data_IF_928611020616
#
_entry.id   IF_928611020616
#
_cell.length_a   1.000
_cell.length_b   1.000
_cell.length_c   1.000
_cell.angle_alpha   90.00
_cell.angle_beta   90.00
_cell.angle_gamma   90.00
#
_symmetry.space_group_name_H-M   'P 1'
#
loop_
_entity.id
_entity.type
_entity.pdbx_description
1 polymer ?
#
# COMPACT_ATOMS: atom_id res chain seq x y z
N UNK A 1 -25.75 20.68 -9.16
CA UNK A 1 -25.17 19.94 -9.88
C UNK A 1 -23.88 19.67 -10.08
N UNK A 2 -23.02 19.18 -10.64
CA UNK A 2 -21.67 18.97 -10.70
C UNK A 2 -21.50 20.26 -11.95
N UNK A 3 -20.45 21.64 -11.86
CA UNK A 3 -20.10 22.39 -12.54
C UNK A 3 -18.97 21.88 -13.50
N UNK A 4 -19.22 20.45 -13.87
CA UNK A 4 -17.95 19.74 -14.52
C UNK A 4 -18.71 18.37 -15.32
N UNK A 5 -17.90 18.09 -16.44
CA UNK A 5 -18.78 16.67 -17.12
C UNK A 5 -17.70 15.30 -16.24
N UNK A 6 -17.75 14.46 -16.32
CA UNK A 6 -16.87 13.38 -16.51
C UNK A 6 -15.69 13.53 -17.10
N UNK A 7 -16.14 13.57 -17.96
CA UNK A 7 -14.88 13.99 -19.75
C UNK A 7 -13.82 15.50 -18.46
N UNK A 8 -14.40 16.06 -18.11
CA UNK A 8 -13.66 17.13 -18.45
C UNK A 8 -12.93 16.84 -16.96
N UNK A 9 -13.54 15.90 -15.75
CA UNK A 9 -13.13 15.41 -14.89
C UNK A 9 -11.78 14.67 -15.37
N UNK A 10 -11.94 13.51 -16.30
CA UNK A 10 -11.20 12.66 -16.41
C UNK A 10 -10.09 13.61 -17.64
N UNK A 11 -10.07 14.52 -17.88
CA UNK A 11 -9.23 15.36 -18.72
C UNK A 11 -8.07 15.78 -17.75
N UNK A 12 -8.78 16.37 -16.61
CA UNK A 12 -7.73 17.11 -15.75
C UNK A 12 -7.43 16.45 -14.94
N UNK A 13 -7.47 15.07 -14.64
CA UNK A 13 -6.42 14.15 -14.41
C UNK A 13 -5.21 13.42 -15.32
N UNK A 14 -5.68 13.44 -16.08
CA UNK A 14 -5.04 12.75 -17.26
C UNK A 14 -3.93 13.75 -17.35
N UNK A 15 -4.16 15.44 -17.52
CA UNK A 15 -3.11 16.53 -17.80
C UNK A 15 -2.04 16.49 -16.36
N UNK A 16 -2.68 16.26 -15.13
CA UNK A 16 -1.77 16.19 -14.11
C UNK A 16 -0.82 14.61 -14.53
N UNK A 17 -1.53 13.56 -14.58
CA UNK A 17 -0.54 12.34 -14.71
C UNK A 17 0.35 12.46 -15.95
N UNK A 18 0.23 13.17 -17.46
CA UNK A 18 1.14 13.37 -18.25
C UNK A 18 2.02 14.54 -18.04
N UNK A 19 2.00 15.57 -17.47
CA UNK A 19 2.59 16.65 -17.63
C UNK A 19 3.26 17.10 -16.21
N UNK A 20 2.94 16.19 -15.33
CA UNK A 20 3.75 16.07 -14.23
C UNK A 20 4.13 14.68 -13.67
N UNK A 21 5.12 13.98 -14.55
CA UNK A 21 5.23 12.85 -14.69
C UNK A 21 5.33 12.09 -12.70
N UNK A 22 5.23 10.98 -12.43
CA UNK A 22 5.54 10.47 -11.23
C UNK A 22 6.23 8.86 -11.44
N UNK A 23 7.31 8.75 -10.53
CA UNK A 23 7.99 7.48 -10.63
C UNK A 23 7.12 6.29 -10.68
N UNK A 24 5.84 6.52 -10.85
CA UNK A 24 4.65 5.12 -11.00
C UNK A 24 4.76 4.81 -12.37
N UNK A 25 4.60 5.89 -12.45
CA UNK A 25 4.26 5.96 -14.23
C UNK A 25 5.40 5.89 -15.34
N UNK A 26 6.40 6.56 -15.16
CA UNK A 26 7.45 6.20 -15.62
C UNK A 26 8.67 5.69 -15.53
N UNK A 27 9.01 4.68 -14.42
CA UNK A 27 10.39 4.35 -14.08
C UNK A 27 11.25 5.81 -13.85
N UNK A 28 12.22 4.61 -13.05
CA UNK A 28 13.62 5.25 -12.69
C UNK A 28 14.30 5.63 -14.28
N UNK A 29 14.80 7.12 -14.41
CA UNK A 29 15.21 6.96 -15.59
C UNK A 29 14.79 7.11 -17.11
N UNK A 30 13.45 7.41 -16.88
CA UNK A 30 13.04 7.50 -17.92
C UNK A 30 12.39 9.13 -18.02
N UNK A 31 12.44 10.04 -17.20
CA UNK A 31 12.63 11.44 -17.49
C UNK A 31 13.21 12.26 -16.18
N UNK A 32 14.08 13.21 -16.10
CA UNK A 32 14.07 14.35 -15.73
C UNK A 32 13.11 14.47 -14.95
N UNK A 33 12.97 14.94 -13.64
CA UNK A 33 12.21 15.57 -12.65
C UNK A 33 10.52 14.92 -12.00
N UNK A 34 10.70 13.31 -12.71
CA UNK A 34 10.32 12.32 -11.99
C UNK A 34 9.57 12.31 -10.49
N UNK A 35 11.27 12.03 -9.62
CA UNK A 35 11.90 12.64 -8.89
C UNK A 35 12.83 14.02 -8.46
N UNK A 36 11.57 14.82 -7.46
CA UNK A 36 12.41 15.74 -6.89
C UNK A 36 12.63 15.78 -5.36
N UNK A 37 14.07 15.48 -5.13
CA UNK A 37 14.37 15.15 -3.83
C UNK A 37 14.16 17.13 -3.25
N UNK A 38 14.16 17.07 -1.79
CA UNK A 38 13.67 18.66 -1.61
C UNK A 38 11.95 18.78 -0.74
N UNK A 39 12.13 19.15 0.34
CA UNK A 39 10.74 19.95 0.72
C UNK A 39 10.64 21.37 0.38
N UNK A 40 11.46 22.21 -0.07
CA UNK A 40 10.97 23.71 -0.71
C UNK A 40 9.62 23.78 -1.48
N UNK A 41 9.88 22.83 -2.30
CA UNK A 41 8.36 23.03 -3.19
C UNK A 41 7.18 22.85 -2.51
N UNK A 42 7.77 21.71 -2.00
CA UNK A 42 6.15 21.47 -1.21
C UNK A 42 6.29 22.07 0.03
N UNK A 43 6.70 22.78 1.16
CA UNK A 43 6.45 23.80 1.89
C UNK A 43 5.95 25.22 1.28
N UNK A 44 6.35 26.09 0.05
CA UNK A 44 5.70 26.80 -0.46
C UNK A 44 4.42 26.19 -1.12
N UNK A 45 4.61 25.01 -1.39
CA UNK A 45 2.92 25.15 -1.86
C UNK A 45 1.46 25.20 -0.66
N UNK A 46 2.23 24.87 0.25
CA UNK A 46 1.80 24.58 1.30
C UNK A 46 1.26 25.85 2.35
N UNK A 47 2.20 26.71 2.02
CA UNK A 47 1.80 27.93 2.07
C UNK A 47 0.41 28.71 1.53
N UNK A 48 1.09 28.48 0.55
CA UNK A 48 -0.16 28.76 -0.59
C UNK A 48 -1.76 28.29 -0.12
N UNK A 49 -1.51 26.97 0.04
CA UNK A 49 -2.82 26.35 0.72
C UNK A 49 -3.20 26.99 1.93
N UNK A 50 -2.42 27.82 2.63
CA UNK A 50 -3.05 28.17 3.89
C UNK A 50 -1.99 27.12 5.40
N UNK A 51 -0.97 26.54 4.71
CA UNK A 51 -0.01 25.69 6.17
C UNK A 51 -1.31 24.70 6.69
N UNK A 52 -2.55 23.52 5.61
CA UNK A 52 -3.21 23.26 6.26
C UNK A 52 -2.70 21.58 6.96
N UNK A 53 -1.64 21.37 6.91
CA UNK A 53 -1.00 20.22 7.65
C UNK A 53 -1.07 20.51 9.25
N UNK A 54 -0.96 22.08 9.75
CA UNK A 54 -0.86 22.53 11.09
C UNK A 54 -2.40 22.19 11.61
N UNK A 55 -3.43 22.09 10.88
CA UNK A 55 -4.93 21.89 11.23
C UNK A 55 -5.22 20.65 12.05
N UNK A 56 -4.49 19.52 12.21
CA UNK A 56 -4.95 18.27 12.47
C UNK A 56 -3.57 17.48 12.80
N UNK A 57 -4.22 16.84 13.85
CA UNK A 57 -3.04 15.71 14.83
C UNK A 57 -2.79 14.51 13.46
N UNK A 58 -1.40 14.10 13.34
CA UNK A 58 -0.98 12.82 11.88
C UNK A 58 -0.32 11.64 12.87
N UNK A 59 -0.33 10.40 12.16
CA UNK A 59 0.27 9.56 11.95
C UNK A 59 1.85 9.38 11.00
N UNK A 60 2.59 9.97 11.00
CA UNK A 60 3.36 8.96 9.47
C UNK A 60 4.39 7.94 9.80
N UNK A 61 3.62 7.11 8.42
CA UNK A 61 4.52 5.38 8.38
C UNK A 61 4.86 5.90 6.74
N UNK A 62 5.83 5.52 7.49
CA UNK A 62 7.33 4.72 6.36
C UNK A 62 7.52 3.20 6.12
N UNK A 63 7.85 3.03 5.15
CA UNK A 63 8.73 1.02 5.25
C UNK A 63 8.90 0.90 3.87
N UNK A 64 9.31 -0.36 3.74
CA UNK A 64 9.57 -0.84 2.62
C UNK A 64 8.13 -1.55 2.11
N UNK A 65 7.74 -2.63 2.73
CA UNK A 65 6.37 -2.94 3.04
C UNK A 65 5.79 -3.17 4.29
N UNK A 66 4.61 -3.12 4.13
CA UNK A 66 3.25 -3.01 5.28
C UNK A 66 2.96 -1.28 5.28
N UNK A 67 3.20 -0.68 5.01
CA UNK A 67 2.93 0.85 5.08
C UNK A 67 1.50 0.89 5.03
N UNK A 68 0.82 0.81 3.84
CA UNK A 68 -0.44 1.12 3.65
C UNK A 68 -1.57 0.00 4.25
N UNK A 69 -0.89 -1.16 4.71
CA UNK A 69 -1.72 -2.13 5.54
C UNK A 69 -1.79 -1.33 7.33
N UNK A 70 -0.53 -1.16 7.93
CA UNK A 70 -0.63 -0.23 9.03
C UNK A 70 -1.21 0.63 8.95
N UNK A 71 -1.16 1.55 7.73
CA UNK A 71 -1.83 2.87 8.09
C UNK A 71 -3.58 2.77 7.62
N UNK A 72 -3.96 1.67 6.94
CA UNK A 72 -5.48 1.36 6.99
C UNK A 72 -6.29 0.76 8.62
N UNK A 73 -5.05 -0.16 9.06
CA UNK A 73 -5.68 -0.67 10.37
C UNK A 73 -5.66 0.57 11.58
N UNK A 74 -4.37 1.47 11.46
CA UNK A 74 -4.28 2.43 12.42
C UNK A 74 -5.97 3.11 11.98
N UNK A 75 -5.87 3.79 11.27
CA UNK A 75 -7.10 4.32 10.86
C UNK A 75 -8.54 3.97 10.93
N UNK A 76 -8.25 2.66 10.48
CA UNK A 76 -9.67 1.57 11.45
C UNK A 76 -9.62 1.20 13.13
N UNK A 77 -8.79 1.54 13.34
CA UNK A 77 -8.42 1.60 14.62
C UNK A 77 -8.78 2.48 15.53
N UNK A 78 -8.55 4.03 14.88
CA UNK A 78 -8.47 5.26 15.62
C UNK A 78 -10.20 5.92 15.04
N UNK A 79 -10.67 5.27 13.77
CA UNK A 79 -12.15 5.53 13.68
C UNK A 79 -13.08 4.42 14.93
N UNK A 80 -12.71 3.52 15.21
CA UNK A 80 -13.43 2.69 16.33
C UNK A 80 -13.41 3.20 17.52
N UNK A 81 -12.32 4.28 18.09
CA UNK A 81 -12.28 5.61 18.91
C UNK A 81 -13.55 6.39 18.57
N UNK A 82 -14.01 6.64 17.70
CA UNK A 82 -15.16 8.04 17.23
C UNK A 82 -14.65 9.07 16.50
N UNK A 83 -13.20 9.15 16.24
CA UNK A 83 -12.65 9.79 15.52
C UNK A 83 -12.81 9.94 13.80
N UNK A 84 -12.86 11.42 13.45
CA UNK A 84 -13.08 11.26 12.11
C UNK A 84 -11.60 11.33 11.74
N UNK A 85 -10.83 10.55 10.80
CA UNK A 85 -9.46 9.91 11.00
C UNK A 85 -9.82 10.14 9.03
N UNK A 86 -8.50 11.11 8.63
CA UNK A 86 -8.25 11.51 7.47
C UNK A 86 -7.03 10.45 6.73
N UNK A 87 -6.70 9.44 5.37
CA UNK A 87 -6.22 8.50 5.26
C UNK A 87 -5.84 9.11 3.72
N UNK A 88 -3.85 9.52 3.86
CA UNK A 88 -3.19 9.41 2.97
C UNK A 88 -2.55 8.26 2.52
N UNK A 89 -2.66 7.82 1.33
CA UNK A 89 -1.95 6.15 0.76
C UNK A 89 -1.49 6.06 -0.47
N UNK A 90 -0.66 5.37 -0.85
CA UNK A 90 -0.24 5.66 -2.48
C UNK A 90 0.79 4.07 -2.82
N UNK A 91 0.81 3.70 -4.01
CA UNK A 91 -0.20 4.02 -4.84
C UNK A 91 -2.24 3.71 -4.47
N UNK A 92 -2.69 4.57 -5.46
CA UNK A 92 -4.00 3.73 -5.92
C UNK A 92 -4.09 2.50 -6.93
N UNK A 93 -5.28 1.80 -6.60
CA UNK A 93 -5.14 0.53 -7.47
C UNK A 93 -6.31 0.98 -8.79
N UNK A 94 -7.24 1.16 -8.61
CA UNK A 94 -8.44 1.35 -9.34
C UNK A 94 -8.99 3.36 -9.64
N UNK A 95 -9.00 3.81 -8.26
CA UNK A 95 -9.35 5.41 -8.44
C UNK A 95 -8.98 6.16 -7.97
N UNK A 96 -7.98 7.38 -8.87
CA UNK A 96 -7.10 8.18 -8.10
C UNK A 96 -7.37 8.63 -7.00
N UNK A 97 -8.64 8.52 -6.06
CA UNK A 97 -9.78 8.93 -4.94
C UNK A 97 -8.91 8.22 -3.71
N UNK A 98 -8.55 6.92 -4.05
CA UNK A 98 -8.23 5.76 -3.26
C UNK A 98 -6.92 6.46 -2.40
N UNK A 99 -6.66 7.52 -2.91
CA UNK A 99 -5.48 8.08 -2.07
C UNK A 99 -5.53 8.91 -0.87
N UNK A 100 -6.99 9.65 -0.79
CA UNK A 100 -7.23 10.15 -0.19
C UNK A 100 -8.83 9.89 0.33
N UNK A 101 -8.73 9.01 1.15
CA UNK A 101 -10.03 8.84 1.94
C UNK A 101 -10.00 9.44 3.63
N UNK A 102 -11.13 9.27 3.92
CA UNK A 102 -12.24 9.61 5.60
C UNK A 102 -12.69 8.66 5.87
N UNK A 103 -12.33 8.32 7.12
CA UNK A 103 -13.54 7.77 7.90
C UNK A 103 -14.54 8.75 8.86
N UNK A 104 -15.50 8.61 8.50
CA UNK A 104 -16.35 9.49 9.24
C UNK A 104 -17.32 8.77 10.40
N UNK A 105 -17.24 8.81 11.32
CA UNK A 105 -17.57 8.17 12.35
C UNK A 105 -18.62 8.63 12.38
N UNK A 106 -20.06 7.66 12.64
CA UNK A 106 -21.62 7.11 12.58
C UNK A 106 -22.20 6.14 13.28
N UNK A 107 -22.39 6.95 14.89
CA UNK A 107 -22.32 5.98 16.21
C UNK A 107 -24.04 5.54 15.94
N UNK A 108 -24.81 5.43 14.85
CA UNK A 108 -25.76 4.75 14.31
C UNK A 108 -25.89 3.59 13.67
N UNK A 109 -24.30 3.69 12.97
CA UNK A 109 -24.30 2.81 12.28
C UNK A 109 -23.50 1.54 12.66
N UNK A 110 -23.97 0.30 12.25
CA UNK A 110 -23.41 -0.93 12.72
C UNK A 110 -21.71 -1.46 12.93
N UNK A 111 -21.14 -0.62 12.32
CA UNK A 111 -19.39 -0.43 11.78
C UNK A 111 -18.91 0.81 12.84
N UNK A 112 -19.82 1.42 13.08
CA UNK A 112 -19.58 2.88 13.97
C UNK A 112 -19.13 4.03 13.44
N UNK A 113 -19.34 3.78 11.76
CA UNK A 113 -18.62 4.62 10.33
C UNK A 113 -18.66 3.97 9.37
N UNK A 114 -18.78 4.85 8.15
CA UNK A 114 -18.48 4.59 6.85
C UNK A 114 -16.47 5.21 6.55
N UNK A 115 -16.01 4.79 5.02
CA UNK A 115 -15.14 5.35 4.67
C UNK A 115 -15.65 5.70 3.31
N UNK A 116 -15.37 7.36 2.95
CA UNK A 116 -15.21 8.03 2.04
C UNK A 116 -14.36 8.44 1.05
N UNK A 117 -14.03 8.26 -0.16
CA UNK A 117 -13.54 8.84 -0.84
C UNK A 117 -13.17 10.44 -1.57
N UNK A 118 -12.61 11.50 -1.29
CA UNK A 118 -12.70 12.99 -1.68
C UNK A 118 -13.57 12.82 -2.68
N UNK A 119 -14.48 13.49 -2.95
CA UNK A 119 -15.22 14.06 -3.98
C UNK A 119 -15.01 14.29 -5.34
N UNK A 120 -15.65 13.98 -6.53
CA UNK A 120 -14.62 14.00 -7.73
C UNK A 120 -14.75 15.58 -8.02
N UNK A 121 -15.83 16.15 -7.30
CA UNK A 121 -15.96 17.59 -7.49
C UNK A 121 -14.60 17.96 -7.02
N UNK A 122 -14.37 18.36 -5.82
CA UNK A 122 -13.77 18.96 -4.90
C UNK A 122 -11.79 18.63 -5.48
N UNK A 123 -11.57 17.04 -6.29
CA UNK A 123 -10.68 16.47 -7.24
C UNK A 123 -10.41 17.97 -8.38
N UNK A 124 -11.13 18.28 -8.95
CA UNK A 124 -11.90 19.00 -10.27
C UNK A 124 -11.16 20.32 -10.11
N UNK A 125 -11.94 20.97 -9.00
CA UNK A 125 -12.11 22.39 -8.40
C UNK A 125 -10.49 22.64 -7.64
N UNK A 126 -9.82 21.82 -7.29
CA UNK A 126 -8.75 22.19 -6.34
C UNK A 126 -7.47 22.50 -7.49
N UNK A 127 -7.51 21.08 -8.82
CA UNK A 127 -6.96 20.57 -10.06
C UNK A 127 -6.80 22.40 -10.88
N UNK A 128 -8.43 22.71 -10.78
CA UNK A 128 -8.58 23.50 -11.62
C UNK A 128 -7.85 25.57 -10.95
N UNK A 129 -8.11 25.32 -9.84
CA UNK A 129 -7.94 26.29 -9.13
C UNK A 129 -6.13 26.51 -8.75
N UNK A 130 -5.65 25.77 -8.43
CA UNK A 130 -4.00 25.82 -8.24
C UNK A 130 -2.99 25.57 -9.41
N UNK A 131 -3.52 25.00 -11.08
CA UNK A 131 -3.14 24.89 -11.94
C UNK A 131 -1.99 25.59 -12.10
N UNK A 132 -2.01 27.10 -11.56
CA UNK A 132 -1.09 28.10 -12.25
C UNK A 132 0.32 28.25 -10.88
N UNK A 133 0.13 27.06 -9.79
CA UNK A 133 0.81 27.27 -8.28
C UNK A 133 1.49 26.22 -8.88
N UNK A 134 1.08 25.11 -9.90
CA UNK A 134 1.91 23.91 -9.89
C UNK A 134 2.71 24.31 -10.60
N UNK A 135 2.67 24.86 -12.35
CA UNK A 135 3.85 25.54 -13.06
C UNK A 135 4.57 26.24 -12.65
N UNK A 136 3.96 27.02 -11.27
CA UNK A 136 5.34 27.96 -11.74
C UNK A 136 5.88 27.26 -10.53
N UNK A 137 5.43 26.85 -9.38
CA UNK A 137 6.69 26.21 -8.23
C UNK A 137 7.17 24.91 -8.74
N UNK A 138 7.05 23.98 -10.28
CA UNK A 138 7.57 23.42 -10.83
C UNK A 138 7.09 21.82 -9.98
N UNK A 139 5.89 21.64 -10.11
CA UNK A 139 5.75 20.57 -8.08
C UNK A 139 5.40 19.34 -9.16
N UNK A 140 5.66 18.37 -8.46
CA UNK A 140 5.89 17.12 -9.00
C UNK A 140 4.37 16.29 -9.02
N UNK A 141 4.18 15.54 -9.45
CA UNK A 141 2.45 14.92 -9.80
C UNK A 141 2.80 14.33 -7.82
N UNK A 142 3.45 14.06 -7.32
CA UNK A 142 3.12 13.53 -5.42
C UNK A 142 3.05 14.65 -4.61
N UNK A 143 3.66 16.00 -4.59
CA UNK A 143 3.51 17.07 -4.08
C UNK A 143 2.12 17.65 -4.28
N UNK A 144 1.54 17.70 -5.46
CA UNK A 144 0.30 17.94 -6.12
C UNK A 144 -0.65 17.18 -5.18
N UNK A 145 -0.43 15.97 -5.00
CA UNK A 145 -1.77 14.79 -4.27
C UNK A 145 -1.25 14.92 -3.31
N UNK A 146 -0.28 15.48 -2.41
CA UNK A 146 0.13 15.38 -1.08
C UNK A 146 -0.47 16.84 -0.54
N UNK A 147 -0.53 17.98 -1.35
CA UNK A 147 -1.36 18.97 -0.90
C UNK A 147 -2.73 19.01 -1.15
N UNK A 148 -3.23 18.37 -1.95
CA UNK A 148 -4.39 18.26 -2.34
C UNK A 148 -5.15 17.54 -1.16
N UNK A 149 -4.36 16.39 -0.70
CA UNK A 149 -5.04 15.71 0.21
C UNK A 149 -4.73 16.47 1.50
N UNK A 150 -3.85 17.23 1.85
CA UNK A 150 -3.74 17.75 3.27
C UNK A 150 -4.76 18.86 3.37
N UNK A 151 -4.86 19.96 2.38
CA UNK A 151 -5.78 21.02 2.30
C UNK A 151 -7.31 20.17 2.53
N UNK A 152 -7.77 18.58 1.77
CA UNK A 152 -9.26 18.48 2.01
C UNK A 152 -9.07 18.27 3.32
N UNK A 153 -7.93 17.16 4.08
CA UNK A 153 -8.59 16.78 5.35
C UNK A 153 -8.59 18.06 6.63
N UNK A 154 -8.07 19.50 6.33
CA UNK A 154 -8.32 20.62 7.07
C UNK A 154 -10.18 20.84 6.61
N UNK A 155 -10.17 20.85 5.39
CA UNK A 155 -11.44 21.79 5.00
C UNK A 155 -12.94 20.58 5.42
N UNK A 156 -11.77 19.00 5.62
CA UNK A 156 -13.18 18.82 6.13
C UNK A 156 -13.44 18.67 7.63
N UNK A 157 -11.82 18.93 8.52
CA UNK A 157 -11.98 19.09 9.76
C UNK A 157 -11.80 17.76 10.32
N UNK A 158 -10.71 17.01 9.45
CA UNK A 158 -10.34 16.05 10.40
C UNK A 158 -9.36 15.56 11.53
N UNK A 159 -9.68 15.00 12.67
CA UNK A 159 -9.24 14.88 14.16
C UNK A 159 -7.73 14.27 13.73
N UNK A 160 -7.62 13.53 13.35
CA UNK A 160 -6.43 12.96 12.90
C UNK A 160 -6.07 12.51 11.57
N UNK A 161 -4.84 12.50 10.61
CA UNK A 161 -4.46 11.91 9.58
C UNK A 161 -3.63 11.03 9.67
N UNK A 162 -3.56 9.91 8.81
CA UNK A 162 -2.59 8.41 9.17
C UNK A 162 -1.84 8.86 7.51
N UNK A 163 -0.84 9.37 7.74
CA UNK A 163 -0.41 9.46 6.40
C UNK A 163 1.08 8.84 6.04
N UNK A 164 0.39 7.97 5.40
CA UNK A 164 1.74 7.08 4.57
C UNK A 164 2.36 7.98 3.02
N UNK A 165 3.56 7.80 3.77
CA UNK A 165 5.24 8.16 2.75
C UNK A 165 5.23 7.67 1.53
N UNK A 166 5.52 8.48 0.39
CA UNK A 166 5.20 8.02 -0.78
C UNK A 166 6.79 6.90 -0.98
N UNK A 167 7.55 7.42 -0.78
CA UNK A 167 9.13 7.36 -1.08
C UNK A 167 10.06 7.82 -0.15
N UNK A 168 10.87 6.62 0.29
CA UNK A 168 11.87 6.94 1.32
C UNK A 168 11.31 7.19 2.63
N UNK A 169 11.49 8.44 2.65
CA UNK A 169 11.20 8.99 4.10
C UNK A 169 11.46 10.82 4.37
N UNK A 170 13.02 10.66 4.18
CA UNK A 170 13.89 11.90 4.78
C UNK A 170 13.28 13.53 3.77
N UNK A 171 13.38 12.95 2.36
CA UNK A 171 12.57 13.80 0.98
C UNK A 171 11.01 13.55 0.53
N UNK A 172 10.87 12.85 1.36
CA UNK A 172 9.32 12.54 0.65
C UNK A 172 8.36 13.71 1.15
N UNK A 173 7.47 14.50 0.03
CA UNK A 173 6.70 15.56 0.10
C UNK A 173 6.27 15.68 1.73
N UNK A 174 5.70 14.28 1.82
CA UNK A 174 4.79 13.97 3.31
C UNK A 174 5.67 14.78 4.76
N UNK A 175 6.76 14.57 4.20
CA UNK A 175 7.72 14.65 5.21
C UNK A 175 7.92 16.26 6.32
N UNK A 176 6.88 17.02 5.71
CA UNK A 176 6.81 18.74 6.24
C UNK A 176 6.12 18.40 7.58
N UNK A 177 4.92 17.29 7.69
CA UNK A 177 4.38 17.16 9.37
C UNK A 177 5.06 17.33 10.44
N UNK A 178 4.63 17.74 11.26
CA UNK A 178 5.29 17.26 12.86
C UNK A 178 4.23 16.06 13.41
N UNK A 179 4.25 14.52 13.24
CA UNK A 179 3.13 13.55 13.77
C UNK A 179 3.10 13.20 15.16
N UNK A 180 2.29 12.77 15.51
CA UNK A 180 2.09 12.25 16.76
C UNK A 180 3.28 11.14 17.22
N UNK A 181 2.96 10.11 16.37
CA UNK A 181 4.11 8.73 16.35
C UNK A 181 4.82 8.49 14.77
N UNK A 182 5.99 8.70 14.70
CA UNK A 182 6.61 8.29 13.40
C UNK A 182 6.72 6.58 13.06
N UNK A 183 5.78 6.34 12.18
CA UNK A 183 5.97 4.37 12.25
C UNK A 183 7.20 4.11 10.87
N UNK A 184 7.90 3.63 11.14
CA UNK A 184 8.97 2.34 10.42
C UNK A 184 8.45 0.97 10.29
N UNK A 185 7.63 0.47 8.92
CA UNK A 185 7.24 -0.71 9.32
C UNK A 185 7.49 -2.13 8.74
N UNK A 186 8.96 -1.78 7.83
CA UNK A 186 9.72 -2.60 7.70
C UNK A 186 10.77 -2.52 6.80
N UNK A 187 12.06 -2.93 6.86
CA UNK A 187 13.30 -2.26 5.90
C UNK A 187 13.64 -3.73 4.73
N UNK A 188 13.24 -3.50 3.16
CA UNK A 188 13.89 -4.88 2.60
C UNK A 188 14.77 -3.18 1.36
N UNK A 189 15.43 -4.56 0.07
CA UNK A 189 15.85 -4.23 -0.65
C UNK A 189 14.65 -3.39 -1.86
N UNK A 190 14.53 -2.46 -2.39
CA UNK A 190 14.07 -1.84 -3.13
C UNK A 190 13.87 -0.22 -3.22
N UNK A 191 13.59 0.09 -4.07
CA UNK A 191 14.40 1.58 -4.66
C UNK A 191 15.55 1.73 -4.82
N UNK A 192 16.07 0.80 -5.06
CA UNK A 192 18.06 0.68 -4.49
C UNK A 192 18.70 2.00 -5.25
N UNK A 193 18.36 2.74 -6.04
CA UNK A 193 18.49 3.33 -7.39
C UNK A 193 18.80 4.75 -6.43
N UNK A 194 17.62 4.77 -5.67
CA UNK A 194 17.16 6.09 -5.05
C UNK A 194 17.92 6.42 -3.33
N UNK A 195 17.54 4.85 -2.80
CA UNK A 195 17.66 4.94 -1.56
C UNK A 195 18.87 4.46 -1.14
N UNK A 196 19.92 4.08 -1.93
CA UNK A 196 20.77 3.14 -1.80
C UNK A 196 20.60 1.85 -2.01
N UNK A 197 22.16 1.19 -2.17
CA UNK A 197 22.45 -0.65 -2.12
C UNK A 197 22.62 -1.10 -1.02
N UNK A 198 22.08 -0.97 0.13
CA UNK A 198 22.54 -1.28 1.35
C UNK A 198 20.80 -1.03 2.31
N UNK A 199 20.69 -2.09 2.83
CA UNK A 199 19.53 -1.97 4.09
C UNK A 199 20.21 -0.85 5.29
N UNK A 200 20.95 -0.83 5.11
CA UNK A 200 21.41 0.67 6.66
C UNK A 200 21.41 1.59 6.01
N UNK A 201 21.16 1.89 4.35
CA UNK A 201 21.16 3.11 3.66
C UNK A 201 19.60 3.30 3.69
N UNK A 202 18.43 2.74 3.19
CA UNK A 202 17.27 2.56 3.23
C UNK A 202 16.78 2.65 4.26
N UNK A 203 17.14 2.18 5.56
CA UNK A 203 16.89 2.44 7.00
C UNK A 203 16.99 3.98 7.03
N UNK A 204 17.94 4.22 6.82
CA UNK A 204 18.49 5.99 7.54
C UNK A 204 17.56 6.90 6.37
N UNK A 205 17.23 6.52 5.37
CA UNK A 205 16.19 7.34 4.64
C UNK A 205 15.06 7.50 5.68
N UNK A 206 14.56 6.50 5.28
CA UNK A 206 13.15 6.34 5.92
C UNK A 206 13.22 6.49 7.75
N UNK A 207 13.88 6.31 8.29
CA UNK A 207 14.51 7.08 9.64
C UNK A 207 14.31 8.48 9.16
N UNK A 208 14.95 9.39 8.31
CA UNK A 208 14.26 10.54 8.21
C UNK A 208 13.06 11.02 8.82
N UNK A 209 12.17 9.96 8.34
CA UNK A 209 10.30 10.73 9.31
C UNK A 209 10.48 10.96 10.76
N UNK A 210 11.71 10.69 11.71
CA UNK A 210 11.43 10.96 12.96
C UNK A 210 11.50 12.30 13.44
N UNK A 211 10.54 12.58 14.32
CA UNK A 211 11.31 14.23 14.89
C UNK A 211 11.36 14.36 16.18
N UNK A 212 11.86 14.98 16.26
CA UNK A 212 12.59 15.91 17.78
C UNK A 212 11.54 15.67 18.96
N UNK A 213 11.73 15.10 19.69
CA UNK A 213 10.77 14.54 20.70
C UNK A 213 9.00 13.98 20.61
N UNK A 214 9.18 13.49 19.28
CA UNK A 214 8.13 12.75 18.77
C UNK A 214 8.69 11.34 19.10
N UNK A 215 8.04 10.27 19.46
CA UNK A 215 7.73 8.93 19.16
C UNK A 215 8.25 8.03 18.23
N UNK A 216 8.91 7.29 18.36
CA UNK A 216 9.53 6.47 16.59
C UNK A 216 9.12 5.16 17.01
N UNK A 217 8.76 4.30 16.52
CA UNK A 217 8.20 3.38 16.29
C UNK A 217 8.87 2.40 15.10
N UNK A 218 9.56 1.01 15.18
CA UNK A 218 10.14 0.11 14.08
C UNK A 218 9.32 -1.06 14.33
N UNK A 219 8.42 -1.54 13.44
CA UNK A 219 7.45 -2.42 12.88
C UNK A 219 8.83 -3.54 13.43
N UNK A 220 9.32 -4.09 12.49
CA UNK A 220 10.25 -5.04 12.00
C UNK A 220 11.75 -4.23 11.59
N UNK A 221 12.87 -5.31 12.30
CA UNK A 221 14.18 -4.53 11.93
C UNK A 221 15.04 -5.84 11.97
N UNK A 222 15.98 -5.43 11.22
CA UNK A 222 17.12 -6.39 10.88
C UNK A 222 18.22 -6.18 11.96
N UNK A 223 19.22 -6.85 11.84
CA UNK A 223 20.70 -6.40 12.10
C UNK A 223 21.56 -5.64 11.71
N UNK A 224 21.75 -5.87 10.73
CA UNK A 224 22.29 -4.23 9.97
C UNK A 224 21.32 -3.16 10.32
N UNK A 225 19.80 -3.10 10.16
CA UNK A 225 19.18 -1.95 10.38
C UNK A 225 19.15 -1.53 11.35
N UNK A 226 18.81 -2.14 12.32
CA UNK A 226 18.30 -1.82 14.18
C UNK A 226 19.40 -0.56 14.72
N UNK A 227 21.13 -0.75 14.21
CA UNK A 227 21.84 0.01 14.77
C UNK A 227 21.87 1.54 13.76
N UNK A 228 20.80 1.59 13.14
CA UNK A 228 20.80 2.81 12.19
C UNK A 228 19.81 3.91 12.84
N UNK A 229 18.72 2.79 13.53
CA UNK A 229 17.47 3.76 14.02
C UNK A 229 17.68 3.72 15.52
N UNK A 230 18.57 3.45 16.38
CA UNK A 230 19.05 3.66 17.21
C UNK A 230 19.83 5.05 17.32
N UNK A 231 20.67 5.34 16.49
CA UNK A 231 21.67 6.11 15.88
C UNK A 231 21.04 7.52 15.52
N UNK A 232 19.83 7.52 14.87
CA UNK A 232 19.03 8.41 14.46
C UNK A 232 17.99 8.85 16.09
N UNK A 233 17.70 7.89 16.63
CA UNK A 233 16.94 8.24 17.49
C UNK A 233 17.23 8.84 18.57
N UNK A 234 18.76 8.26 18.69
CA UNK A 234 19.76 8.87 20.03
C UNK A 234 19.44 10.10 20.61
N UNK A 235 19.52 10.98 21.99
CA UNK A 235 19.30 12.18 22.34
C UNK A 235 17.89 13.49 20.88
N UNK A 236 17.24 12.64 20.24
CA UNK A 236 16.55 12.94 19.67
C UNK A 236 15.08 12.40 19.86
N UNK A 237 14.99 11.25 19.51
CA UNK A 237 13.29 10.95 20.29
C UNK A 237 13.16 9.43 20.84
N UNK A 238 12.28 9.52 21.83
CA UNK A 238 12.52 7.85 22.24
C UNK A 238 11.68 6.86 20.90
N UNK A 239 11.99 5.53 21.29
CA UNK A 239 12.45 5.01 19.91
C UNK A 239 11.77 3.29 20.65
N UNK A 240 10.68 2.75 20.29
CA UNK A 240 10.04 1.63 20.28
C UNK A 240 10.38 0.48 18.97
N UNK A 241 10.85 -0.51 19.25
CA UNK A 241 10.61 -1.68 18.75
C UNK A 241 9.62 -2.56 18.41
N UNK A 242 8.84 -3.08 17.61
CA UNK A 242 7.59 -3.59 17.93
C UNK A 242 7.89 -4.94 18.07
N UNK A 243 8.81 -5.38 17.40
CA UNK A 243 9.37 -6.95 17.71
C UNK A 243 10.19 -7.36 19.23
N UNK A 244 10.44 -6.04 20.25
CA UNK A 244 11.21 -6.44 21.37
C UNK A 244 10.27 -6.21 22.63
N UNK A 245 8.61 -6.09 22.22
CA UNK A 245 7.64 -5.65 23.13
C UNK A 245 6.81 -6.58 23.03
N UNK A 246 5.63 -7.31 23.60
CA UNK A 246 4.53 -7.37 23.95
C UNK A 246 3.47 -6.80 23.89
N UNK A 247 2.28 -5.82 23.05
CA UNK A 247 1.55 -4.85 22.98
C UNK A 247 0.29 -5.04 23.86
N UNK A 248 0.29 -4.29 25.32
CA UNK A 248 -1.02 -4.64 25.81
C UNK A 248 -2.38 -5.48 25.42
N UNK A 249 -2.55 -4.75 24.11
CA UNK A 249 -3.98 -5.82 23.44
C UNK A 249 -3.58 -6.37 22.37
N UNK A 250 -2.27 -7.71 22.20
CA UNK A 250 -2.18 -8.63 21.58
C UNK A 250 -2.65 -9.47 21.90
N UNK A 251 -3.64 -10.23 21.02
CA UNK A 251 -4.42 -11.15 21.38
C UNK A 251 -4.02 -12.15 19.83
N UNK A 252 -2.95 -13.11 19.70
CA UNK A 252 -3.39 -14.04 18.45
C UNK A 252 -4.52 -14.37 18.03
N UNK A 253 -5.69 -14.63 18.79
CA UNK A 253 -6.86 -15.24 17.93
C UNK A 253 -7.70 -13.93 17.44
N UNK A 254 -7.25 -12.43 16.83
CA UNK A 254 -7.62 -11.68 15.95
C UNK A 254 -6.58 -12.13 14.83
N UNK A 255 -5.62 -12.93 14.33
CA UNK A 255 -5.15 -13.25 13.11
C UNK A 255 -5.73 -13.93 12.14
N UNK A 256 -6.94 -15.28 12.48
CA UNK A 256 -7.68 -15.63 11.67
C UNK A 256 -8.81 -15.12 11.57
N UNK A 257 -9.47 -14.10 11.67
CA UNK A 257 -10.50 -13.54 12.19
C UNK A 257 -10.29 -11.50 11.41
N UNK A 258 -9.13 -11.74 10.63
CA UNK A 258 -9.20 -10.39 10.02
C UNK A 258 -9.35 -10.92 8.43
N UNK A 259 -9.82 -9.52 8.02
CA UNK A 259 -10.51 -9.67 6.52
C UNK A 259 -9.00 -9.61 5.88
N UNK A 260 -7.62 -9.26 6.15
CA UNK A 260 -6.32 -9.42 6.01
C UNK A 260 -6.05 -10.40 6.28
N UNK A 261 -5.78 -11.29 5.44
CA UNK A 261 -5.31 -12.55 6.25
C UNK A 261 -3.68 -13.08 5.25
N UNK A 262 -2.80 -12.37 4.75
CA UNK A 262 -1.75 -12.54 4.49
C UNK A 262 -1.04 -12.47 5.24
N UNK A 263 -0.29 -13.53 5.65
CA UNK A 263 1.27 -13.67 6.37
C UNK A 263 1.73 -12.76 7.20
N UNK A 264 1.81 -11.98 6.24
CA UNK A 264 2.78 -11.09 6.97
C UNK A 264 2.38 -9.76 7.62
N UNK A 265 0.57 -10.23 7.43
CA UNK A 265 -0.12 -9.48 8.24
C UNK A 265 0.04 -9.28 9.76
N UNK A 266 0.68 -10.29 10.45
CA UNK A 266 1.41 -10.75 11.86
C UNK A 266 1.82 -9.80 12.51
N UNK A 267 3.12 -9.30 11.44
CA UNK A 267 3.88 -8.54 11.35
C UNK A 267 3.23 -6.55 11.62
N UNK A 268 2.70 -6.96 10.54
CA UNK A 268 1.87 -5.81 10.55
C UNK A 268 0.55 -5.21 11.50
N UNK A 269 -0.14 -6.01 12.35
CA UNK A 269 -0.67 -6.01 13.62
C UNK A 269 -0.16 -5.99 14.70
N UNK A 270 1.01 -6.28 15.01
CA UNK A 270 1.89 -6.21 15.81
C UNK A 270 2.13 -4.54 16.38
N UNK A 271 2.38 -4.24 14.79
CA UNK A 271 3.25 -2.65 14.42
C UNK A 271 2.22 -1.91 14.98
N UNK A 272 0.85 -1.70 14.68
CA UNK A 272 -0.39 -1.41 15.17
C UNK A 272 -0.57 -1.18 16.38
N UNK A 273 -0.73 -2.67 16.95
CA UNK A 273 -0.92 -2.81 18.43
C UNK A 273 0.19 -1.88 19.01
N UNK A 274 1.13 -1.92 19.17
CA UNK A 274 2.42 -1.11 19.75
C UNK A 274 2.27 0.41 19.55
N UNK A 275 1.79 0.57 18.29
CA UNK A 275 1.39 2.06 18.18
C UNK A 275 0.09 2.60 18.82
N UNK A 276 -0.74 1.51 19.25
CA UNK A 276 -2.25 1.71 20.03
C UNK A 276 -1.50 2.19 21.74
N UNK A 277 -0.29 1.31 21.98
CA UNK A 277 -0.30 1.36 23.35
C UNK A 277 0.99 2.67 23.40
N UNK A 278 1.42 3.50 22.80
CA UNK A 278 2.46 4.23 22.55
C UNK A 278 1.37 5.48 22.77
N UNK A 279 0.42 5.66 21.23
CA UNK A 279 -0.64 6.31 21.62
C UNK A 279 -1.49 6.72 23.16
N UNK A 280 -1.88 5.61 23.55
CA UNK A 280 -2.48 5.23 24.88
C UNK A 280 -2.11 6.45 25.85
N UNK A 281 -0.35 6.18 25.94
CA UNK A 281 -0.09 6.59 27.03
C UNK A 281 1.17 8.03 26.62
N UNK A 282 0.64 8.72 25.54
CA UNK A 282 0.87 9.82 25.00
C UNK A 282 0.04 11.01 26.01
N UNK A 283 0.68 12.38 26.90
CA UNK A 283 0.13 13.18 27.09
C UNK A 283 -0.07 14.06 26.14
N UNK A 284 0.33 14.29 25.33
CA UNK A 284 -0.11 14.91 24.24
C UNK A 284 -1.44 14.38 23.21
N UNK A 285 -2.62 14.66 22.93
CA UNK A 285 -3.67 13.75 22.11
C UNK A 285 -4.45 12.70 23.38
N UNK A 286 -4.31 13.02 24.45
CA UNK A 286 -4.87 11.65 25.75
C UNK A 286 -6.02 12.12 25.76
N UNK A 287 -7.12 13.32 25.41
CA UNK A 287 -8.42 12.91 25.14
C UNK A 287 -9.26 12.09 24.18
N UNK A 288 -8.53 12.38 22.85
CA UNK A 288 -9.10 11.76 21.60
C UNK A 288 -8.16 10.20 21.83
N UNK A 289 -6.97 9.77 22.42
CA UNK A 289 -6.76 8.25 22.35
C UNK A 289 -6.80 7.80 23.77
N UNK A 290 -7.18 8.33 24.68
CA UNK A 290 -8.06 7.90 25.52
C UNK A 290 -8.98 6.54 25.27
N UNK A 291 -9.55 6.77 23.87
CA UNK A 291 -10.53 5.60 23.82
C UNK A 291 -10.45 4.76 23.33
N UNK A 292 -9.02 4.30 23.17
CA UNK A 292 -8.19 3.32 22.17
C UNK A 292 -8.13 1.97 23.26
N UNK A 293 -8.58 2.33 24.70
CA UNK A 293 -8.34 1.48 26.00
C UNK A 293 -9.61 0.23 25.51
N UNK A 294 -10.95 0.49 24.84
CA UNK A 294 -11.62 -0.27 24.43
C UNK A 294 -11.05 -1.48 23.40
N UNK A 295 -10.52 -2.57 24.19
CA UNK A 295 -10.20 -3.63 23.55
C UNK A 295 -10.76 -4.25 22.56
N UNK A 296 -11.92 -4.24 22.82
CA UNK A 296 -13.33 -5.01 21.73
C UNK A 296 -13.36 -4.25 20.64
N UNK A 297 -13.34 -2.76 20.55
CA UNK A 297 -13.47 -1.85 19.22
C UNK A 297 -12.23 -2.01 18.97
N UNK A 298 -11.01 -2.13 19.37
CA UNK A 298 -10.00 -2.70 18.63
C UNK A 298 -9.68 -3.57 18.14
N UNK A 299 -10.36 -4.43 18.72
CA UNK A 299 -10.06 -5.83 17.60
C UNK A 299 -10.83 -5.94 16.80
N UNK A 300 -11.88 -5.30 17.04
CA UNK A 300 -13.33 -5.40 15.79
C UNK A 300 -12.92 -4.36 14.91
N UNK A 301 -12.05 -3.51 14.42
CA UNK A 301 -11.63 -2.75 13.60
C UNK A 301 -10.55 -3.46 13.33
N UNK A 302 -9.70 -4.26 13.65
CA UNK A 302 -8.59 -4.79 12.99
C UNK A 302 -9.42 -5.97 12.31
N UNK A 303 -10.03 -6.77 12.55
CA UNK A 303 -10.90 -8.07 12.34
C UNK A 303 -11.83 -7.76 10.40
N UNK A 304 -12.19 -6.50 10.86
CA UNK A 304 -12.88 -5.50 9.95
C UNK A 304 -11.95 -4.63 8.65
N UNK A 305 -10.35 -4.25 9.10
CA UNK A 305 -9.71 -3.62 8.10
C UNK A 305 -10.08 -3.36 6.83
N UNK A 306 -10.18 -4.46 6.09
CA UNK A 306 -10.33 -4.04 4.89
C UNK A 306 -11.67 -3.66 4.34
N UNK A 307 -12.68 -3.99 5.15
CA UNK A 307 -13.97 -3.35 4.79
C UNK A 307 -14.72 -2.50 5.02
N UNK A 308 -14.26 -2.09 6.39
CA UNK A 308 -14.07 -0.71 7.34
C UNK A 308 -13.39 0.27 6.28
N UNK A 309 -12.47 0.09 5.67
CA UNK A 309 -11.16 1.25 5.03
C UNK A 309 -11.10 1.15 3.21
N UNK A 310 -12.52 0.34 3.05
CA UNK A 310 -12.45 0.02 1.18
C UNK A 310 -10.72 -0.61 0.68
N UNK A 311 -10.39 -1.57 1.38
CA UNK A 311 -8.58 -1.36 1.33
C UNK A 311 -8.54 -2.38 0.64
N UNK A 312 -8.12 -3.02 -0.54
CA UNK A 312 -7.88 -3.99 -1.86
C UNK A 312 -6.76 -4.56 -1.63
N UNK A 313 -6.08 -5.30 -2.67
CA UNK A 313 -4.96 -5.99 -3.37
C UNK A 313 -3.84 -6.38 -1.96
N UNK A 314 -4.62 -6.74 -0.63
CA UNK A 314 -3.57 -7.18 -0.13
C UNK A 314 -3.80 -8.88 0.58
N UNK A 315 -3.61 -9.55 -0.32
CA UNK A 315 -3.89 -11.10 0.11
C UNK A 315 -5.23 -11.45 -0.09
N UNK A 316 -6.12 -10.44 -0.83
CA UNK A 316 -7.52 -10.66 -1.06
C UNK A 316 -8.40 -11.32 -1.59
N UNK A 317 -8.99 -11.90 -0.90
CA UNK A 317 -9.88 -13.14 -1.54
C UNK A 317 -11.05 -12.64 -2.17
N UNK A 318 -11.26 -12.59 -3.42
CA UNK A 318 -11.78 -11.93 -4.08
C UNK A 318 -13.08 -13.07 -4.71
N UNK A 319 -12.62 -14.27 -4.39
CA UNK A 319 -13.93 -15.27 -4.67
C UNK A 319 -13.27 -16.67 -3.95
N UNK A 320 -14.23 -17.62 -3.91
CA UNK A 320 -14.34 -18.70 -2.96
C UNK A 320 -14.32 -20.02 -4.28
N UNK A 321 -14.85 -19.63 -5.34
CA UNK A 321 -14.88 -20.78 -6.32
C UNK A 321 -14.41 -20.21 -7.65
N UNK A 322 -13.24 -20.55 -8.61
CA UNK A 322 -12.48 -20.82 -7.63
C UNK A 322 -12.17 -20.06 -6.64
N UNK A 323 -11.00 -20.66 -5.56
CA UNK A 323 -10.01 -19.52 -4.85
C UNK A 323 -9.76 -18.26 -5.67
N UNK A 324 -10.06 -17.71 -5.87
CA UNK A 324 -9.01 -16.37 -6.01
C UNK A 324 -8.08 -15.15 -5.09
N UNK A 325 -7.02 -15.21 -5.02
CA UNK A 325 -6.55 -14.21 -4.12
C UNK A 325 -5.41 -13.27 -5.48
N UNK A 326 -6.11 -12.48 -4.86
CA UNK A 326 -5.29 -11.24 -5.68
C UNK A 326 -4.51 -10.39 -4.44
N UNK A 327 -2.96 -10.19 -4.78
CA UNK A 327 -1.79 -9.54 -3.93
C UNK A 327 -1.07 -8.59 -4.77
N UNK A 328 -0.71 -7.21 -4.32
CA UNK A 328 0.27 -6.35 -5.05
C UNK A 328 1.57 -6.19 -4.77
N UNK A 329 2.31 -7.33 -3.80
CA UNK A 329 3.26 -8.00 -3.63
C UNK A 329 4.03 -7.81 -4.83
N UNK A 330 5.85 -7.19 -4.92
CA UNK A 330 6.43 -6.65 -6.07
C UNK A 330 7.45 -7.06 -6.13
N UNK A 331 8.19 -6.97 -4.69
CA UNK A 331 9.77 -6.86 -4.74
C UNK A 331 10.10 -8.25 -3.60
N UNK A 332 11.48 -8.85 -3.65
CA UNK A 332 11.69 -10.37 -3.09
C UNK A 332 11.42 -10.16 -1.79
N UNK A 333 10.85 -9.44 -0.71
CA UNK A 333 10.93 -9.87 0.51
C UNK A 333 9.31 -10.08 0.31
N UNK A 334 8.86 -9.18 -0.12
CA UNK A 334 6.88 -9.63 -0.22
C UNK A 334 6.69 -10.88 -1.36
N UNK A 335 7.23 -11.16 -2.64
CA UNK A 335 7.08 -12.55 -3.00
C UNK A 335 7.22 -13.48 -2.23
N UNK A 336 8.45 -13.26 -1.61
CA UNK A 336 8.75 -14.54 -0.69
C UNK A 336 7.74 -15.19 0.75
N UNK A 337 6.97 -13.75 0.79
CA UNK A 337 6.15 -13.75 2.13
C UNK A 337 4.66 -14.57 1.17
N UNK A 338 4.42 -14.15 0.22
CA UNK A 338 3.12 -14.42 -0.47
C UNK A 338 3.36 -15.81 -1.43
N UNK A 339 4.50 -16.43 -1.81
CA UNK A 339 4.91 -17.43 -2.11
C UNK A 339 4.93 -18.82 -1.06
N UNK A 340 5.99 -18.39 0.18
CA UNK A 340 5.69 -19.44 0.84
C UNK A 340 4.90 -19.48 1.30
N UNK A 341 3.49 -18.88 1.52
CA UNK A 341 2.33 -19.15 2.11
C UNK A 341 1.29 -19.89 0.73
N UNK A 342 1.41 -19.29 -0.28
CA UNK A 342 1.30 -20.43 -1.21
C UNK A 342 1.17 -21.82 -1.63
N UNK A 343 2.70 -21.76 -1.52
CA UNK A 343 3.50 -22.88 -1.06
C UNK A 343 2.78 -23.76 0.31
N UNK A 344 3.03 -23.69 1.23
CA UNK A 344 2.04 -23.88 2.22
C UNK A 344 0.76 -24.62 2.19
N UNK A 345 -0.22 -23.63 1.67
CA UNK A 345 -1.67 -23.35 1.48
C UNK A 345 -1.88 -25.50 0.38
N UNK A 346 -1.05 -25.01 -0.56
CA UNK A 346 -0.60 -26.64 -1.54
C UNK A 346 -0.29 -27.71 -0.60
N UNK A 347 0.92 -27.63 0.51
CA UNK A 347 1.51 -28.36 0.95
C UNK A 347 0.41 -29.01 1.91
N UNK A 348 -0.06 -28.05 2.39
CA UNK A 348 -1.32 -28.93 3.25
C UNK A 348 -2.67 -29.33 3.04
N UNK A 349 -3.01 -28.66 1.73
CA UNK A 349 -4.10 -29.68 0.98
C UNK A 349 -5.45 -28.60 1.09
N UNK A 350 -4.93 -27.58 1.34
CA UNK A 350 -5.93 -26.29 0.79
C UNK A 350 -6.29 -26.05 -0.47
N UNK A 351 -4.95 -26.32 -1.50
CA UNK A 351 -5.33 -26.41 -2.89
C UNK A 351 -4.57 -27.88 -3.32
N UNK A 352 -5.15 -28.30 -4.51
CA UNK A 352 -4.53 -29.16 -5.12
C UNK A 352 -3.62 -28.86 -6.29
N UNK A 353 -4.50 -27.82 -6.94
CA UNK A 353 -3.91 -26.87 -7.89
C UNK A 353 -3.72 -25.40 -7.82
N UNK A 354 -2.33 -25.08 -8.30
CA UNK A 354 -1.61 -23.66 -7.88
C UNK A 354 -1.86 -22.64 -9.47
N UNK A 355 -2.39 -22.30 -9.91
CA UNK A 355 -2.60 -21.25 -10.95
C UNK A 355 -2.21 -19.73 -10.59
N UNK A 356 -0.86 -19.49 -11.39
CA UNK A 356 -0.16 -17.70 -10.87
C UNK A 356 -0.72 -17.09 -12.08
N UNK A 357 -1.17 -16.01 -12.20
CA UNK A 357 -0.98 -15.13 -13.41
C UNK A 357 -0.05 -14.25 -12.61
N UNK A 358 0.67 -13.63 -13.76
CA UNK A 358 1.84 -13.11 -12.96
C UNK A 358 2.53 -11.88 -14.08
N UNK A 359 2.92 -10.97 -13.58
CA UNK A 359 3.31 -9.82 -14.03
C UNK A 359 4.19 -9.14 -13.27
N UNK A 360 5.57 -8.77 -14.20
CA UNK A 360 6.12 -7.93 -13.76
C UNK A 360 6.76 -6.26 -14.48
N UNK A 361 7.35 -5.45 -13.65
CA UNK A 361 7.91 -4.11 -14.33
C UNK A 361 9.41 -4.51 -14.92
N UNK A 362 9.59 -3.55 -16.22
CA UNK A 362 10.29 -3.54 -16.56
C UNK A 362 12.12 -3.64 -15.92
N UNK A 363 11.63 -2.74 -14.90
CA UNK A 363 12.69 -2.37 -13.68
C UNK A 363 13.18 -3.40 -12.21
N UNK A 364 12.57 -4.29 -12.84
CA UNK A 364 12.53 -5.51 -11.66
C UNK A 364 13.81 -6.38 -11.99
N UNK A 365 14.75 -6.93 -10.98
CA UNK A 365 15.75 -7.76 -11.38
C UNK A 365 14.84 -9.40 -11.03
N UNK A 366 15.02 -10.02 -11.92
CA UNK A 366 14.22 -10.95 -11.93
C UNK A 366 15.28 -12.17 -11.42
N UNK A 367 16.56 -11.89 -10.99
CA UNK A 367 17.38 -13.17 -10.41
C UNK A 367 17.09 -12.99 -9.23
N UNK A 368 16.59 -12.19 -8.47
CA UNK A 368 15.87 -12.56 -6.77
C UNK A 368 14.98 -13.02 -6.89
N UNK A 369 13.83 -12.58 -8.18
CA UNK A 369 12.71 -13.42 -7.93
C UNK A 369 11.95 -15.09 -8.67
N UNK A 370 12.97 -15.32 -9.46
CA UNK A 370 13.08 -16.57 -9.59
C UNK A 370 13.35 -17.93 -8.94
N UNK A 371 13.91 -17.41 -7.83
CA UNK A 371 14.35 -18.84 -7.06
C UNK A 371 12.93 -18.92 -5.91
N UNK A 372 12.72 -18.02 -6.10
CA UNK A 372 11.68 -18.16 -4.62
C UNK A 372 9.62 -18.48 -5.05
N UNK A 373 9.98 -18.26 -7.03
CA UNK A 373 8.76 -19.03 -7.53
C UNK A 373 8.11 -20.20 -7.01
N UNK A 374 6.77 -20.64 -7.12
CA UNK A 374 6.46 -22.11 -6.82
C UNK A 374 7.51 -22.90 -7.86
N UNK A 375 7.53 -24.01 -7.65
CA UNK A 375 7.86 -24.94 -8.98
C UNK A 375 6.60 -25.68 -9.52
N UNK A 376 5.63 -25.95 -8.73
CA UNK A 376 4.36 -26.92 -8.92
C UNK A 376 3.26 -26.06 -9.29
N UNK A 377 3.54 -24.80 -9.35
CA UNK A 377 2.51 -23.75 -10.15
C UNK A 377 2.22 -24.05 -11.74
N UNK A 378 1.11 -23.82 -11.91
CA UNK A 378 1.00 -22.96 -13.46
C UNK A 378 0.94 -22.25 -13.76
N UNK A 379 1.55 -21.29 -14.25
CA UNK A 379 1.68 -19.60 -14.63
C UNK A 379 1.22 -19.73 -15.99
N UNK A 380 0.24 -18.64 -15.81
CA UNK A 380 -0.14 -17.76 -16.73
C UNK A 380 0.78 -16.07 -17.21
N UNK A 381 1.27 -15.90 -17.83
CA UNK A 381 2.12 -14.83 -17.99
C UNK A 381 1.76 -13.94 -18.98
N UNK A 382 1.52 -12.88 -18.17
CA UNK A 382 1.01 -11.50 -19.21
C UNK A 382 1.42 -9.96 -18.53
N UNK A 383 1.11 -8.80 -19.66
CA UNK A 383 1.59 -7.67 -18.62
C UNK A 383 0.54 -6.83 -19.42
N UNK A 384 0.41 -5.93 -17.63
CA UNK A 384 -0.40 -4.90 -17.77
C UNK A 384 -0.40 -3.87 -19.08
N UNK A 385 -1.10 -3.38 -19.46
CA UNK A 385 -1.86 -2.03 -20.40
C UNK A 385 -0.47 -0.70 -20.03
N UNK A 386 0.55 -0.85 -19.78
CA UNK A 386 1.50 0.56 -19.11
C UNK A 386 2.81 0.34 -19.98
N UNK A 387 3.38 1.11 -19.97
CA UNK A 387 4.60 0.93 -21.27
C UNK A 387 5.70 0.22 -20.17
N UNK A 388 5.62 0.73 -18.71
CA UNK A 388 6.61 0.22 -17.70
C UNK A 388 6.29 -1.39 -17.36
N UNK A 389 5.02 -2.09 -18.23
CA UNK A 389 5.36 -3.26 -18.19
C UNK A 389 6.25 -4.14 -18.26
N UNK A 390 7.45 -5.34 -18.28
CA UNK A 390 8.12 -5.83 -18.93
C UNK A 390 7.00 -6.85 -19.84
N UNK A 391 8.08 -6.53 -21.39
CA UNK A 391 6.80 -7.53 -22.44
C UNK A 391 6.83 -8.93 -21.94
N UNK A 392 5.89 -9.57 -22.51
CA UNK A 392 5.34 -10.67 -21.87
C UNK A 392 5.97 -11.94 -22.49
N UNK A 393 6.76 -11.98 -23.90
CA UNK A 393 7.60 -13.00 -24.50
C UNK A 393 9.18 -12.64 -23.65
N UNK A 394 9.20 -11.52 -23.04
CA UNK A 394 10.82 -11.38 -22.23
C UNK A 394 10.65 -12.18 -21.08
N UNK A 395 9.34 -11.75 -20.72
CA UNK A 395 9.16 -12.79 -19.10
C UNK A 395 9.23 -14.36 -19.75
N UNK A 396 8.51 -14.30 -20.22
CA UNK A 396 8.38 -16.13 -20.60
C UNK A 396 9.47 -16.40 -20.99
N UNK A 397 10.54 -15.91 -21.89
CA UNK A 397 11.50 -16.69 -22.19
C UNK A 397 12.62 -16.69 -21.65
N UNK A 398 12.26 -15.52 -20.19
CA UNK A 398 13.40 -15.77 -18.77
C UNK A 398 12.97 -16.57 -18.01
N UNK A 399 11.67 -16.47 -17.72
CA UNK A 399 11.57 -17.71 -16.76
C UNK A 399 11.79 -19.05 -17.34
N UNK A 400 11.37 -19.26 -19.12
CA UNK A 400 11.52 -20.34 -19.60
C UNK A 400 13.23 -21.07 -19.47
N UNK A 401 13.95 -20.38 -19.71
CA UNK A 401 15.62 -20.76 -19.70
C UNK A 401 15.76 -20.92 -18.24
N UNK A 402 15.57 -19.95 -17.12
CA UNK A 402 15.84 -20.51 -15.83
C UNK A 402 14.94 -22.19 -15.37
N UNK A 403 13.88 -22.33 -15.89
CA UNK A 403 13.35 -23.63 -15.94
C UNK A 403 13.97 -25.25 -16.34
N UNK A 404 14.36 -25.03 -17.01
CA UNK A 404 15.46 -25.45 -18.14
C UNK A 404 16.51 -25.78 -17.25
N UNK A 405 17.48 -24.90 -17.19
CA UNK A 405 18.39 -25.16 -16.41
C UNK A 405 18.34 -25.70 -15.05
N UNK A 406 16.99 -25.71 -14.28
CA UNK A 406 16.92 -26.25 -12.79
C UNK A 406 16.19 -27.33 -13.36
N UNK A 407 16.13 -27.74 -14.30
CA UNK A 407 15.09 -28.69 -14.55
C UNK A 407 13.97 -28.99 -14.06
N UNK A 408 13.18 -27.72 -13.92
CA UNK A 408 12.00 -27.57 -13.72
C UNK A 408 10.89 -27.99 -15.16
N UNK A 409 9.47 -28.19 -14.96
CA UNK A 409 8.51 -28.63 -15.99
C UNK A 409 8.30 -27.28 -16.95
N UNK A 410 8.61 -26.87 -17.76
CA UNK A 410 8.37 -26.27 -19.00
C UNK A 410 6.75 -25.73 -19.38
N UNK A 411 6.09 -27.01 -19.31
CA UNK A 411 5.12 -27.38 -19.85
C UNK A 411 3.62 -26.59 -19.16
N UNK A 412 4.24 -26.25 -18.15
CA UNK A 412 3.81 -25.24 -16.87
C UNK A 412 3.35 -23.75 -17.40
N UNK A 413 3.99 -23.28 -17.67
CA UNK A 413 4.46 -22.53 -18.68
C UNK A 413 3.56 -21.56 -19.40
N UNK A 414 2.77 -20.79 -19.26
CA UNK A 414 1.79 -20.10 -20.46
C UNK A 414 1.95 -19.18 -20.57
N UNK A 415 1.50 -17.89 -21.88
CA UNK A 415 1.65 -17.03 -22.45
C UNK A 415 -0.24 -16.17 -22.65
N UNK A 416 -0.29 -15.19 -22.24
CA UNK A 416 -1.63 -14.77 -22.68
C UNK A 416 -1.27 -13.31 -23.19
N UNK A 417 -1.89 -12.61 -23.92
CA UNK A 417 -1.42 -11.19 -24.57
C UNK A 417 -2.28 -9.97 -23.77
N UNK A 418 -3.03 -9.72 -22.91
CA UNK A 418 -3.39 -9.26 -21.73
C UNK A 418 -3.99 -9.72 -20.61
N UNK A 419 -4.29 -8.88 -19.52
CA UNK A 419 -4.39 -9.54 -18.34
C UNK A 419 -6.03 -10.09 -18.08
N UNK A 420 -6.80 -9.48 -19.35
CA UNK A 420 -8.37 -10.13 -19.22
C UNK A 420 -8.06 -11.49 -19.70
N UNK A 421 -7.02 -11.83 -20.68
CA UNK A 421 -7.32 -13.34 -21.10
C UNK A 421 -6.58 -14.10 -20.28
N UNK A 422 -5.58 -13.64 -19.33
CA UNK A 422 -4.51 -14.04 -18.89
C UNK A 422 -5.70 -14.63 -17.60
N UNK A 423 -6.19 -13.88 -17.27
CA UNK A 423 -7.48 -14.05 -15.97
C UNK A 423 -8.77 -15.63 -16.30
N UNK A 424 -8.86 -15.09 -17.60
CA UNK A 424 -9.72 -16.30 -18.83
C UNK A 424 -9.54 -17.03 -18.54
N UNK A 425 -8.21 -17.52 -18.79
CA UNK A 425 -6.98 -18.80 -18.94
C UNK A 425 -6.97 -19.75 -17.69
N UNK A 426 -6.60 -18.38 -16.53
CA UNK A 426 -6.44 -19.21 -15.46
C UNK A 426 -7.74 -19.78 -14.39
N UNK A 427 -8.61 -18.99 -14.58
CA UNK A 427 -10.31 -19.68 -14.60
C UNK A 427 -10.45 -20.80 -14.94
N UNK A 428 -10.24 -21.40 -16.58
CA UNK A 428 -10.42 -22.13 -17.28
C UNK A 428 -9.51 -23.31 -16.63
N UNK A 429 -8.21 -23.30 -16.94
CA UNK A 429 -7.44 -24.30 -16.39
C UNK A 429 -7.44 -24.89 -14.88
N UNK A 430 -8.51 -23.79 -13.68
CA UNK A 430 -9.13 -23.77 -12.63
C UNK A 430 -10.13 -24.73 -12.71
N UNK A 431 -10.83 -25.08 -13.72
CA UNK A 431 -12.15 -25.97 -13.98
C UNK A 431 -11.77 -27.63 -14.10
N UNK A 432 -10.65 -27.76 -14.04
CA UNK A 432 -10.16 -29.68 -14.45
C UNK A 432 -9.84 -29.79 -12.81
N UNK A 433 -9.81 -28.97 -11.68
CA UNK A 433 -8.69 -29.09 -10.71
C UNK A 433 -10.22 -29.17 -9.49
N UNK A 434 -9.56 -30.26 -8.44
CA UNK A 434 -10.41 -30.42 -7.22
C UNK A 434 -10.98 -29.42 -6.23
N UNK A 435 -9.39 -28.86 -6.04
CA UNK A 435 -9.04 -27.61 -5.15
C UNK A 435 -8.56 -26.48 -5.49
N UNK A 436 -8.99 -25.68 -6.58
CA UNK A 436 -7.99 -24.96 -7.75
C UNK A 436 -7.76 -23.58 -6.38
N UNK A 437 -6.47 -23.01 -6.87
CA UNK A 437 -6.07 -21.91 -6.43
C UNK A 437 -5.87 -20.81 -7.35
N UNK A 438 -6.20 -19.75 -7.74
CA UNK A 438 -5.49 -18.78 -8.95
C UNK A 438 -5.28 -17.44 -7.79
N UNK A 439 -3.54 -17.23 -7.90
CA UNK A 439 -2.89 -16.22 -7.60
C UNK A 439 -2.98 -15.25 -8.35
N UNK A 440 -3.26 -13.82 -8.34
CA UNK A 440 -2.78 -12.91 -9.20
C UNK A 440 -1.92 -11.83 -8.16
N UNK A 441 -1.03 -11.94 -9.15
CA UNK A 441 0.35 -11.20 -8.57
C UNK A 441 1.25 -10.75 -9.23
N UNK A 442 2.54 -9.62 -8.73
CA UNK A 442 4.17 -9.67 -8.93
C UNK A 442 3.75 -8.04 -9.23
N UNK A 443 2.73 -7.56 -9.74
CA UNK A 443 2.35 -5.92 -10.14
C UNK A 443 1.42 -5.75 -9.44
N UNK A 444 1.47 -4.30 -8.42
CA UNK A 444 0.42 -3.43 -8.31
C UNK A 444 -0.55 -2.79 -9.95
N UNK A 445 -0.09 -2.97 -10.62
CA UNK A 445 -0.27 -2.55 -11.62
C UNK A 445 -1.63 -3.84 -12.61
N UNK A 446 -0.55 -5.23 -11.93
CA UNK A 446 -1.77 -6.18 -12.91
C UNK A 446 -2.28 -6.47 -12.15
N UNK A 447 -2.64 -6.33 -10.50
CA UNK A 447 -3.92 -6.43 -9.42
C UNK A 447 -4.49 -4.71 -10.48
N UNK A 448 -4.28 -3.86 -10.32
CA UNK A 448 -5.26 -2.83 -10.40
C UNK A 448 -5.89 -3.16 -12.02
N UNK A 449 -5.35 -3.66 -13.07
CA UNK A 449 -6.29 -3.89 -14.26
C UNK A 449 -7.09 -5.04 -14.16
N UNK A 450 -6.64 -6.03 -13.23
CA UNK A 450 -7.01 -7.00 -13.03
C UNK A 450 -8.73 -7.28 -12.04
N UNK A 451 -8.61 -5.90 -11.68
CA UNK A 451 -9.60 -6.18 -10.12
C UNK A 451 -10.90 -5.62 -10.61
N UNK A 452 -11.01 -4.64 -12.12
CA UNK A 452 -12.69 -4.96 -12.38
C UNK A 452 -12.76 -5.45 -12.88
N UNK A 453 -12.11 -6.39 -13.52
CA UNK A 453 -12.35 -7.45 -14.76
C UNK A 453 -12.95 -8.72 -13.41
N UNK A 454 -12.17 -8.84 -12.45
CA UNK A 454 -12.59 -9.78 -11.22
C UNK A 454 -14.07 -9.65 -10.68
N UNK A 455 -14.35 -8.33 -10.85
CA UNK A 455 -15.76 -7.77 -10.29
C UNK A 455 -16.92 -8.29 -11.39
N UNK A 456 -16.49 -8.10 -12.48
CA UNK A 456 -17.09 -8.83 -13.75
C UNK A 456 -17.89 -9.79 -14.34
N UNK A 457 -16.08 -10.37 -13.45
CA UNK A 457 -16.53 -12.07 -13.52
C UNK A 457 -17.55 -12.49 -12.25
N UNK A 458 -17.39 -12.04 -11.07
CA UNK A 458 -18.13 -12.27 -10.32
C UNK A 458 -19.74 -11.97 -10.48
N UNK A 459 -19.68 -10.31 -10.83
CA UNK A 459 -21.39 -10.32 -11.42
C UNK A 459 -22.08 -11.09 -12.49
N UNK A 460 -20.95 -11.64 -13.35
CA UNK A 460 -21.76 -12.84 -14.42
C UNK A 460 -21.96 -14.08 -13.69
N UNK A 461 -21.42 -14.26 -12.83
CA UNK A 461 -21.20 -15.47 -11.38
C UNK A 461 -20.08 -16.77 -12.58
N UNK A 462 -19.37 -16.51 -13.48
CA UNK A 462 -17.87 -16.56 -14.04
C UNK A 462 -17.00 -17.29 -12.55
N UNK A 463 -17.10 -16.70 -12.01
CA UNK A 463 -16.78 -16.89 -10.39
C UNK A 463 -17.99 -16.95 -9.55
N UNK A 464 -17.36 -17.56 -7.84
CA UNK A 464 -18.20 -16.97 -7.34
C UNK A 464 -17.91 -16.94 -6.01
N UNK A 465 -18.23 -15.44 -5.20
CA UNK A 465 -17.90 -15.27 -3.44
C UNK A 465 -17.60 -16.46 -2.76
#
# INVERSE_FOLDING_TARGET
MSNYSEKEYNDALNAIFTRFPSIQNVGFGAKEGAYKPGLEHMLKFESILGNPHEDWRSMHVAGTNGKGSVANMLASVLGSAGLRVGLYTSPHLVDFRERMRVWVPDPAASGGGHTEMAPKEYVFDFLQRYKADFESLDLSFFEITTGMAFKWFSDIHVDVAVVEVGLGGRLDSTNIITPDLSIVTSIGMDHCELLGHTLAAIAGEKAGIFKKGVPALVGEYLPETRPVFEAKAKDFCPLTFAQDVVPSLWNPDILPKMDLQGWYQEKNLRTVLAAVDILMNRQAGQAEYSRLKDGNKVANALEHTASRMDFHGRWERVSSRPLVIADIGHNPPALKENFDQLKSMSNNGECDSLIIVYAVMADKDLSHILPLMPEDATYVFTAPAIKRALPVDELYSTCREYWKEQGRNTERLHVAKDVSSALQQAISLSREAGKPLVYVGGSSYLVSEAEPLMQDFLASGFIKR
#
